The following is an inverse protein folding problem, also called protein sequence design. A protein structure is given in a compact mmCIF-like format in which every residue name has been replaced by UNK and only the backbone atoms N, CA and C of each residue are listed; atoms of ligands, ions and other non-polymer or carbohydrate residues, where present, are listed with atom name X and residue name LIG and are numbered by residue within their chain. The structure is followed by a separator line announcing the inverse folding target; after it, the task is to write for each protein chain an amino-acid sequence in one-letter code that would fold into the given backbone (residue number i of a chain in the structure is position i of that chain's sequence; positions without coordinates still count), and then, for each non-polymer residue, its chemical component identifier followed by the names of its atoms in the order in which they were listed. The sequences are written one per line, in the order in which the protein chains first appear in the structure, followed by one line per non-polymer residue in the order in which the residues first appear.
data_IF_321244873437
#
_entry.id   IF_321244873437
#
_cell.length_a   1.000
_cell.length_b   1.000
_cell.length_c   1.000
_cell.angle_alpha   90.00
_cell.angle_beta   90.00
_cell.angle_gamma   90.00
#
_symmetry.space_group_name_H-M   'P 1'
#
loop_
_entity.id
_entity.type
_entity.pdbx_description
1 polymer ?
#
# COMPACT_ATOMS: atom_id res chain seq x y z
N UNK A 1 -3.64 -8.84 -7.21
CA UNK A 1 -3.37 -7.19 -6.78
C UNK A 1 -1.82 -7.35 -6.14
N UNK A 2 -1.40 -6.31 -6.26
CA UNK A 2 0.07 -6.17 -5.10
C UNK A 2 -0.24 -4.63 -4.90
N UNK A 3 -0.52 -4.95 -2.98
CA UNK A 3 -0.31 -3.32 -2.14
C UNK A 3 0.62 -3.28 -1.52
N UNK A 4 1.67 -1.96 -2.36
CA UNK A 4 2.75 -1.81 -1.22
C UNK A 4 2.85 -1.04 -0.13
N UNK A 5 3.04 -1.83 0.65
CA UNK A 5 3.43 -0.66 2.28
C UNK A 5 4.93 0.11 2.38
N UNK A 6 4.87 0.97 3.16
CA UNK A 6 6.42 1.31 3.06
C UNK A 6 7.65 0.95 2.72
N UNK A 7 8.55 1.31 2.13
CA UNK A 7 9.60 0.62 1.23
C UNK A 7 10.73 2.06 2.08
N UNK A 8 12.13 1.45 1.61
CA UNK A 8 13.48 2.52 1.71
C UNK A 8 14.34 1.51 1.55
N UNK A 9 15.03 2.86 0.79
CA UNK A 9 16.81 2.18 0.61
C UNK A 9 17.23 2.39 2.02
N UNK A 10 18.14 0.91 2.44
CA UNK A 10 19.26 0.86 3.62
C UNK A 10 20.49 0.94 3.23
N UNK A 11 21.11 2.31 4.15
CA UNK A 11 22.20 2.32 3.48
C UNK A 11 23.41 1.55 4.81
N UNK A 12 24.43 0.93 3.79
CA UNK A 12 25.11 -0.22 4.54
C UNK A 12 26.07 0.64 5.98
N UNK A 13 26.06 1.53 6.06
CA UNK A 13 26.36 3.08 6.65
C UNK A 13 25.87 2.83 7.83
N UNK A 14 24.46 2.40 8.00
CA UNK A 14 23.70 2.70 8.97
C UNK A 14 24.07 0.97 10.39
N UNK A 15 24.64 0.25 9.64
CA UNK A 15 24.84 -1.44 10.48
C UNK A 15 26.20 -0.83 11.12
N UNK A 16 25.83 -1.72 11.89
CA UNK A 16 27.27 -1.59 13.57
C UNK A 16 28.09 -2.17 12.76
N UNK A 17 27.81 -3.33 12.14
CA UNK A 17 29.49 -3.71 11.00
C UNK A 17 29.60 -3.38 9.85
N UNK A 18 31.04 -3.60 9.64
CA UNK A 18 31.17 -2.52 8.36
C UNK A 18 31.25 -3.60 7.19
N UNK A 19 31.01 -4.74 6.98
CA UNK A 19 30.92 -5.63 5.76
C UNK A 19 29.58 -5.97 5.30
N UNK A 20 28.82 -4.50 5.67
CA UNK A 20 27.21 -5.23 5.62
C UNK A 20 27.32 -4.58 3.59
N UNK A 21 26.36 -4.91 3.39
CA UNK A 21 25.63 -4.33 1.65
C UNK A 21 24.70 -3.60 1.90
N UNK A 22 24.41 -2.72 0.66
CA UNK A 22 23.03 -2.02 0.67
C UNK A 22 22.13 -3.14 0.37
N UNK A 23 20.81 -2.19 0.79
CA UNK A 23 19.80 -3.25 0.01
C UNK A 23 18.10 -2.35 0.73
N UNK A 24 17.26 -2.74 0.21
CA UNK A 24 15.53 -2.49 0.07
C UNK A 24 15.05 -2.97 1.47
N UNK A 25 14.36 -2.07 2.63
CA UNK A 25 13.07 -2.87 3.47
C UNK A 25 12.07 -2.59 3.26
N UNK A 26 11.06 -3.21 2.90
CA UNK A 26 9.98 -3.22 2.03
C UNK A 26 8.78 -4.06 2.80
N UNK A 27 7.52 -3.57 2.92
CA UNK A 27 6.07 -4.32 2.85
C UNK A 27 5.59 -4.22 2.08
N UNK A 28 4.82 -5.51 1.81
CA UNK A 28 4.13 -5.47 0.75
C UNK A 28 3.04 -6.95 1.18
N UNK A 29 1.79 -6.91 0.29
CA UNK A 29 0.75 -7.53 0.51
C UNK A 29 0.17 -8.32 -1.02
N UNK A 30 0.36 -9.05 -1.18
CA UNK A 30 -0.04 -9.61 -2.83
C UNK A 30 -1.68 -10.47 -2.59
N UNK A 31 -2.82 -10.29 -3.29
CA UNK A 31 -3.85 -10.45 -3.37
C UNK A 31 -3.82 -11.80 -4.53
N UNK A 32 -4.47 -12.90 -4.52
CA UNK A 32 -4.11 -13.96 -5.34
C UNK A 32 -5.26 -14.56 -5.40
N UNK A 33 -5.98 -14.63 -6.75
CA UNK A 33 -7.42 -15.10 -7.31
C UNK A 33 -8.05 -14.85 -8.19
N UNK A 34 -9.29 -14.93 -8.99
CA UNK A 34 -10.26 -15.14 -10.26
C UNK A 34 -10.40 -13.65 -10.25
N UNK A 35 -10.12 -12.89 -11.62
CA UNK A 35 -11.10 -11.56 -12.01
C UNK A 35 -12.22 -12.35 -12.42
N UNK A 36 -13.47 -11.28 -11.94
CA UNK A 36 -14.53 -11.42 -12.66
C UNK A 36 -14.98 -10.10 -13.74
N UNK A 37 -14.92 -9.93 -14.85
CA UNK A 37 -15.80 -8.71 -15.24
C UNK A 37 -16.92 -8.12 -14.86
N UNK A 38 -16.83 -6.59 -14.34
CA UNK A 38 -18.44 -6.33 -14.00
C UNK A 38 -18.87 -6.06 -15.43
N UNK A 39 -20.47 -6.91 -15.79
CA UNK A 39 -21.16 -6.55 -16.97
C UNK A 39 -21.83 -5.43 -17.04
N UNK A 40 -22.62 -4.75 -15.76
CA UNK A 40 -23.65 -4.53 -15.41
C UNK A 40 -23.89 -3.24 -15.38
N UNK A 41 -24.21 -2.02 -15.97
CA UNK A 41 -23.97 -0.72 -15.76
C UNK A 41 -24.20 0.10 -14.49
N UNK A 42 -25.56 -0.74 -13.57
CA UNK A 42 -25.54 -0.51 -12.54
C UNK A 42 -25.00 -0.58 -11.10
N UNK A 43 -24.13 -2.28 -11.14
CA UNK A 43 -23.30 -3.05 -10.64
C UNK A 43 -21.86 -2.15 -10.55
N UNK A 44 -21.98 -1.59 -11.86
CA UNK A 44 -20.74 -0.44 -12.41
C UNK A 44 -20.58 0.69 -11.31
N UNK A 45 -21.70 1.44 -11.47
CA UNK A 45 -21.67 2.76 -10.97
C UNK A 45 -21.89 2.23 -9.43
N UNK A 46 -22.44 1.23 -9.11
CA UNK A 46 -22.71 1.19 -7.52
C UNK A 46 -21.19 0.95 -7.02
N UNK A 47 -19.98 0.42 -8.00
CA UNK A 47 -18.71 0.60 -7.24
C UNK A 47 -18.05 1.20 -7.13
N UNK A 48 -18.60 2.62 -7.94
CA UNK A 48 -17.76 3.95 -8.28
C UNK A 48 -18.53 4.75 -6.89
N UNK A 49 -20.11 4.51 -6.81
CA UNK A 49 -20.27 5.87 -5.83
C UNK A 49 -19.80 4.92 -4.44
N UNK A 50 -19.41 3.66 -4.05
CA UNK A 50 -18.60 2.80 -3.25
C UNK A 50 -17.34 3.51 -2.83
N UNK A 51 -16.23 3.83 -3.89
CA UNK A 51 -15.05 4.76 -4.04
C UNK A 51 -15.16 6.02 -4.10
N UNK A 52 -16.52 6.72 -4.28
CA UNK A 52 -16.26 7.89 -4.57
C UNK A 52 -16.88 8.57 -2.77
N UNK A 53 -17.37 8.08 -2.27
CA UNK A 53 -18.05 7.61 -0.79
C UNK A 53 -16.48 7.77 0.70
N UNK A 54 -15.94 6.31 -0.17
CA UNK A 54 -14.97 6.20 0.41
C UNK A 54 -13.61 7.53 0.50
N UNK A 55 -13.56 7.80 -0.65
CA UNK A 55 -12.45 9.15 -1.11
C UNK A 55 -12.77 10.35 -0.82
N UNK A 56 -14.10 10.45 -1.04
CA UNK A 56 -14.62 11.88 -0.24
C UNK A 56 -15.15 12.40 1.13
N UNK A 57 -14.73 11.23 1.88
CA UNK A 57 -15.36 11.09 3.34
C UNK A 57 -15.00 12.20 4.48
N UNK A 58 -13.71 12.78 3.98
CA UNK A 58 -12.98 13.73 5.02
C UNK A 58 -13.48 15.41 4.44
N UNK A 59 -14.16 15.36 2.84
CA UNK A 59 -14.47 16.65 2.16
C UNK A 59 -15.35 17.48 2.94
N UNK A 60 -15.33 18.41 3.02
CA UNK A 60 -16.32 20.12 3.42
C UNK A 60 -17.76 19.66 2.76
N UNK A 61 -17.62 19.17 1.39
CA UNK A 61 -18.81 18.83 0.62
C UNK A 61 -18.50 18.26 -0.78
N UNK A 62 -18.87 16.75 -0.02
CA UNK A 62 -18.12 15.72 -0.73
C UNK A 62 -19.13 15.46 -2.11
N UNK A 63 -18.30 15.53 -2.97
CA UNK A 63 -18.88 14.84 -3.97
C UNK A 63 -19.43 13.69 -4.41
N UNK A 64 -20.58 13.54 -5.35
CA UNK A 64 -21.37 12.35 -5.23
C UNK A 64 -21.47 12.64 -7.31
N UNK A 65 -21.80 11.40 -7.49
CA UNK A 65 -21.91 11.07 -9.33
C UNK A 65 -24.09 11.55 -8.77
N UNK A 66 -24.35 12.52 -9.93
CA UNK A 66 -25.64 12.48 -10.55
C UNK A 66 -25.53 11.87 -11.58
N UNK A 67 -26.14 10.47 -11.90
CA UNK A 67 -26.05 9.47 -12.32
C UNK A 67 -27.76 10.13 -12.85
N UNK A 68 -28.30 10.69 -13.21
CA UNK A 68 -29.15 11.26 -14.00
C UNK A 68 -28.33 12.30 -15.04
N UNK A 69 -26.91 12.48 -15.01
CA UNK A 69 -26.64 13.96 -15.82
C UNK A 69 -25.87 12.48 -16.66
N UNK A 70 -26.25 12.77 -18.22
CA UNK A 70 -26.03 12.38 -19.04
C UNK A 70 -24.57 12.27 -19.63
N UNK A 71 -23.03 13.12 -18.53
CA UNK A 71 -21.82 13.07 -19.56
C UNK A 71 -21.44 12.68 -18.19
N UNK A 72 -22.02 12.81 -17.05
CA UNK A 72 -21.53 11.55 -15.77
C UNK A 72 -21.50 10.32 -16.41
N UNK A 73 -22.74 9.80 -16.45
CA UNK A 73 -23.03 8.73 -17.23
C UNK A 73 -22.25 7.83 -18.35
N UNK A 74 -22.25 8.93 -18.96
CA UNK A 74 -21.16 8.54 -20.60
C UNK A 74 -19.86 7.98 -20.12
N UNK A 75 -19.39 8.73 -19.08
CA UNK A 75 -18.06 8.61 -18.15
C UNK A 75 -17.94 7.12 -17.74
N UNK A 76 -18.80 6.80 -16.84
CA UNK A 76 -18.91 5.50 -16.45
C UNK A 76 -18.80 4.54 -17.40
N UNK A 77 -19.74 4.50 -18.91
CA UNK A 77 -19.38 3.35 -19.99
C UNK A 77 -18.24 3.51 -20.26
N UNK A 78 -17.10 4.11 -20.47
CA UNK A 78 -16.15 3.91 -20.70
C UNK A 78 -15.09 3.51 -20.07
N UNK A 79 -15.29 3.12 -18.60
CA UNK A 79 -14.26 2.26 -17.57
C UNK A 79 -15.14 0.79 -17.95
N UNK A 80 -14.15 -0.25 -17.47
CA UNK A 80 -14.14 -1.44 -17.04
C UNK A 80 -14.27 -1.88 -15.88
N UNK A 81 -15.21 -1.88 -15.05
CA UNK A 81 -14.89 -2.45 -13.74
C UNK A 81 -14.60 -3.87 -13.98
N UNK A 82 -13.75 -4.72 -12.77
CA UNK A 82 -13.56 -5.94 -12.18
C UNK A 82 -13.40 -6.35 -10.71
N UNK A 83 -13.68 -7.34 -10.23
CA UNK A 83 -14.02 -7.60 -8.68
C UNK A 83 -12.27 -8.63 -8.94
N UNK A 84 -11.62 -8.84 -8.04
CA UNK A 84 -10.86 -9.32 -7.69
C UNK A 84 -11.28 -10.74 -6.29
N UNK A 85 -11.83 -11.57 -6.61
CA UNK A 85 -12.17 -12.63 -6.17
C UNK A 85 -11.03 -13.58 -5.18
N UNK A 86 -10.60 -12.80 -4.05
CA UNK A 86 -9.90 -13.43 -3.64
C UNK A 86 -8.96 -14.72 -2.86
N UNK A 87 -8.54 -15.67 -3.08
CA UNK A 87 -8.40 -16.83 -3.02
C UNK A 87 -7.51 -17.19 -1.98
N UNK A 88 -5.97 -16.39 -2.17
CA UNK A 88 -5.05 -16.25 -0.77
C UNK A 88 -4.35 -15.00 -1.07
N UNK A 89 -3.79 -14.55 0.15
CA UNK A 89 -3.06 -13.79 0.59
C UNK A 89 -2.03 -14.06 0.95
N UNK A 90 -0.74 -13.28 0.84
CA UNK A 90 0.75 -13.33 0.53
C UNK A 90 1.16 -12.27 1.56
N UNK A 91 1.87 -12.16 2.63
CA UNK A 91 2.37 -10.84 3.44
C UNK A 91 3.81 -11.03 2.59
N UNK A 92 4.62 -10.40 2.33
CA UNK A 92 6.44 -9.88 2.56
C UNK A 92 6.59 -8.71 3.29
N UNK A 93 7.62 -8.89 4.01
CA UNK A 93 8.14 -7.93 5.08
C UNK A 93 9.80 -8.15 4.71
N UNK A 94 10.44 -7.48 4.74
CA UNK A 94 11.82 -7.68 4.91
C UNK A 94 12.53 -5.81 4.88
N UNK A 95 12.54 -6.40 6.63
CA UNK A 95 13.21 -5.31 8.14
C UNK A 95 13.95 -5.21 8.52
N UNK A 96 14.84 -6.30 8.02
CA UNK A 96 16.32 -6.87 8.55
C UNK A 96 15.83 -7.40 9.62
N UNK A 97 15.33 -8.38 9.65
CA UNK A 97 14.90 -9.46 10.81
C UNK A 97 16.19 -10.50 10.69
N UNK A 98 17.29 -11.02 9.53
CA UNK A 98 17.79 -11.79 9.38
C UNK A 98 19.35 -11.27 10.05
N UNK A 99 19.00 -10.19 10.66
CA UNK A 99 20.71 -9.61 10.99
C UNK A 99 21.12 -9.51 12.09
N UNK A 100 21.92 -9.44 13.05
CA UNK A 100 22.51 -9.36 14.55
C UNK A 100 21.65 -8.36 15.58
N UNK A 101 21.05 -8.30 16.42
CA UNK A 101 20.84 -7.54 17.41
C UNK A 101 21.24 -6.23 17.29
N UNK A 102 22.26 -5.91 17.41
CA UNK A 102 23.30 -5.10 17.24
C UNK A 102 22.89 -4.22 15.74
N UNK A 103 22.81 -4.94 14.75
CA UNK A 103 22.63 -4.19 13.89
C UNK A 103 21.53 -4.39 13.30
N UNK A 104 20.36 -4.76 14.02
CA UNK A 104 18.84 -3.93 14.01
C UNK A 104 18.75 -2.97 15.12
N UNK A 105 19.22 -3.14 15.81
CA UNK A 105 19.86 -1.59 16.98
C UNK A 105 19.92 -0.36 16.18
N UNK A 106 21.06 -0.52 15.75
CA UNK A 106 21.76 0.88 14.64
C UNK A 106 20.85 1.27 14.09
N UNK A 107 20.31 0.50 12.99
CA UNK A 107 19.48 0.19 11.96
C UNK A 107 18.24 1.56 12.56
N UNK A 108 18.06 0.45 13.46
CA UNK A 108 16.25 1.43 13.45
C UNK A 108 16.59 2.33 14.46
N UNK A 109 17.33 3.02 14.77
CA UNK A 109 17.83 4.51 15.54
C UNK A 109 17.92 4.72 14.27
N UNK A 110 19.00 5.03 13.92
CA UNK A 110 19.55 5.42 12.23
C UNK A 110 18.21 6.05 11.43
N UNK A 111 16.99 5.23 10.97
CA UNK A 111 15.93 5.19 10.77
C UNK A 111 14.79 6.26 11.54
N UNK A 112 14.96 5.95 12.85
CA UNK A 112 13.90 6.80 13.89
C UNK A 112 13.52 7.99 14.10
N UNK A 113 15.47 8.57 13.76
CA UNK A 113 16.08 9.79 13.72
C UNK A 113 16.13 10.18 12.17
N UNK A 114 15.99 10.02 11.66
CA UNK A 114 15.32 10.05 10.11
C UNK A 114 14.55 11.10 9.96
N UNK A 115 14.74 12.19 9.02
CA UNK A 115 13.21 13.46 8.74
C UNK A 115 12.03 12.91 7.70
N UNK A 116 12.68 11.33 7.53
CA UNK A 116 11.25 10.86 6.40
C UNK A 116 10.45 9.93 6.81
N UNK A 117 9.10 10.48 6.95
CA UNK A 117 7.82 9.78 7.56
C UNK A 117 8.27 7.75 7.56
N UNK A 118 8.65 7.76 5.80
CA UNK A 118 8.47 6.15 5.63
C UNK A 118 9.93 5.54 5.93
N UNK A 119 10.98 6.37 6.17
CA UNK A 119 11.67 5.70 7.51
C UNK A 119 11.51 5.51 9.24
N UNK A 120 11.06 6.43 9.67
CA UNK A 120 10.28 6.52 11.11
C UNK A 120 9.11 5.32 10.36
N UNK A 121 8.43 5.28 9.56
CA UNK A 121 7.46 3.86 9.75
C UNK A 121 8.29 2.34 9.67
N UNK A 122 9.01 2.32 9.41
CA UNK A 122 10.51 1.67 8.94
C UNK A 122 10.61 0.68 9.59
N UNK A 123 11.08 1.87 11.00
CA UNK A 123 11.76 1.42 12.16
C UNK A 123 10.53 0.54 13.03
N UNK A 124 9.35 1.02 12.92
CA UNK A 124 8.38 0.48 13.69
C UNK A 124 7.90 -0.78 13.72
N UNK A 125 8.10 -0.77 12.21
CA UNK A 125 8.26 -2.31 12.21
C UNK A 125 9.26 -3.33 12.57
N UNK A 126 10.23 -3.08 12.14
CA UNK A 126 11.64 -3.95 13.24
C UNK A 126 11.57 -4.34 14.35
N UNK A 127 11.41 -5.40 14.83
CA UNK A 127 11.13 -6.35 15.90
C UNK A 127 12.67 -5.52 16.99
N UNK A 128 11.82 -5.44 18.26
CA UNK A 128 12.66 -5.35 19.04
C UNK A 128 13.04 -6.31 20.13
N UNK A 129 13.67 -6.52 20.29
CA UNK A 129 14.51 -7.50 20.89
C UNK A 129 13.99 -7.60 22.36
#
# INVERSE_FOLDING_TARGET
AVFLGTNGYISPRWYAAKDNVPTWNYTAVHAIGTLRKIENEEELMKLVDKLTIEHEAGAKSPWRADWSNSKIRKMVNAIIGFELKVERWEGKEKVGQNRSAEDQASLKRNLENSGDPAYQFLAKQMKTS
#
